data_IF_399168107042
#
_entry.id   IF_399168107042
#
_cell.length_a   1.000
_cell.length_b   1.000
_cell.length_c   1.000
_cell.angle_alpha   90.00
_cell.angle_beta   90.00
_cell.angle_gamma   90.00
#
_symmetry.space_group_name_H-M   'P 1'
#
loop_
_entity.id
_entity.type
_entity.pdbx_description
1 polymer ?
#
# COMPACT_ATOMS: atom_id res chain seq x y z
N UNK A 1 -22.27 -6.96 -18.58
CA UNK A 1 -21.48 -7.57 -18.71
C UNK A 1 -21.31 -8.10 -17.62
N UNK A 2 -21.25 -9.10 -16.55
CA UNK A 2 -20.43 -9.19 -15.56
C UNK A 2 -19.17 -9.41 -15.79
N UNK A 3 -18.02 -9.04 -14.83
CA UNK A 3 -16.84 -8.98 -15.17
C UNK A 3 -16.48 -10.25 -14.21
N UNK A 4 -15.97 -11.25 -14.69
CA UNK A 4 -15.43 -12.65 -14.37
C UNK A 4 -14.34 -13.13 -13.66
N UNK A 5 -13.21 -12.60 -13.82
CA UNK A 5 -12.23 -12.40 -13.32
C UNK A 5 -11.39 -10.94 -13.33
N UNK A 6 -10.50 -11.23 -12.45
CA UNK A 6 -9.60 -9.56 -12.04
C UNK A 6 -8.65 -9.35 -13.11
N UNK A 7 -8.45 -10.12 -14.31
CA UNK A 7 -7.28 -10.14 -15.60
C UNK A 7 -8.48 -9.24 -16.77
N UNK A 8 -9.68 -9.11 -16.57
CA UNK A 8 -10.80 -8.80 -17.02
C UNK A 8 -10.42 -7.14 -16.89
N UNK A 9 -10.48 -6.63 -15.89
CA UNK A 9 -10.38 -5.19 -15.22
C UNK A 9 -8.20 -4.80 -15.88
N UNK A 10 -7.65 -5.70 -15.80
CA UNK A 10 -6.45 -5.58 -16.27
C UNK A 10 -6.32 -5.15 -17.76
N UNK A 11 -7.14 -6.30 -18.11
CA UNK A 11 -6.67 -5.78 -19.60
C UNK A 11 -7.73 -4.42 -20.49
N UNK A 12 -8.59 -4.25 -19.72
CA UNK A 12 -9.11 -2.92 -19.91
C UNK A 12 -8.44 -1.79 -18.80
N UNK A 13 -7.72 -1.86 -18.25
CA UNK A 13 -6.69 -1.17 -17.53
C UNK A 13 -7.88 -0.06 -16.75
N UNK A 14 -8.85 -0.95 -16.31
CA UNK A 14 -9.86 -0.15 -15.25
C UNK A 14 -9.17 0.39 -13.68
N UNK A 15 -9.54 1.53 -13.72
CA UNK A 15 -8.94 1.92 -12.17
C UNK A 15 -9.84 0.91 -10.92
N UNK A 16 -9.06 0.27 -10.07
CA UNK A 16 -9.55 -0.41 -9.12
C UNK A 16 -9.99 0.60 -7.50
N UNK A 17 -10.69 1.16 -7.26
CA UNK A 17 -11.40 2.06 -6.30
C UNK A 17 -12.16 1.69 -4.90
N UNK A 18 -11.89 0.38 -5.05
CA UNK A 18 -12.79 -0.38 -3.75
C UNK A 18 -12.01 -1.26 -3.62
N UNK A 19 -11.36 -1.81 -2.48
CA UNK A 19 -10.72 -3.11 -1.71
C UNK A 19 -11.60 -4.31 -2.41
N UNK A 20 -12.52 -4.42 -1.90
CA UNK A 20 -13.51 -5.59 -1.56
C UNK A 20 -13.90 -6.26 -3.01
N UNK A 21 -13.22 -5.26 -4.15
CA UNK A 21 -13.24 -6.10 -5.47
C UNK A 21 -12.63 -7.10 -5.20
N UNK A 22 -11.11 -6.93 -4.43
CA UNK A 22 -10.25 -7.78 -4.66
C UNK A 22 -10.46 -8.84 -3.48
N UNK A 23 -10.80 -8.39 -2.61
CA UNK A 23 -11.53 -9.28 -1.71
C UNK A 23 -11.94 -10.47 -1.88
N UNK A 24 -12.59 -10.12 -2.70
CA UNK A 24 -13.66 -10.82 -3.52
C UNK A 24 -13.24 -12.04 -4.21
N UNK A 25 -12.42 -11.74 -5.15
CA UNK A 25 -11.83 -12.62 -6.20
C UNK A 25 -10.47 -13.21 -5.48
N UNK A 26 -9.95 -12.45 -4.62
CA UNK A 26 -8.29 -13.29 -4.47
C UNK A 26 -9.19 -13.38 -2.75
N UNK A 27 -9.57 -12.91 -1.98
CA UNK A 27 -9.13 -13.06 -0.40
C UNK A 27 -9.17 -13.99 0.32
N UNK A 28 -9.02 -15.38 -0.14
CA UNK A 28 -9.07 -16.43 0.62
C UNK A 28 -6.87 -16.75 0.86
N UNK A 29 -6.68 -16.65 -0.83
CA UNK A 29 -4.81 -16.63 -1.13
C UNK A 29 -4.17 -15.72 -0.73
N UNK A 30 -4.59 -14.59 -0.58
CA UNK A 30 -3.92 -13.09 -0.13
C UNK A 30 -3.49 -13.38 0.93
N UNK A 31 -1.84 -13.29 1.50
CA UNK A 31 -0.99 -12.95 2.12
C UNK A 31 -0.68 -11.33 2.73
N UNK A 32 -0.81 -10.82 3.75
CA UNK A 32 0.01 -9.61 3.96
C UNK A 32 0.84 -10.25 4.45
N UNK A 33 2.11 -8.84 4.68
CA UNK A 33 3.44 -9.18 5.12
C UNK A 33 4.00 -7.68 5.51
N UNK A 34 4.16 -7.49 7.06
CA UNK A 34 4.73 -6.14 7.25
C UNK A 34 6.27 -6.17 7.00
N UNK A 35 6.56 -4.87 5.89
CA UNK A 35 7.68 -5.34 5.60
C UNK A 35 8.73 -4.19 6.57
N UNK A 36 8.51 -3.05 6.89
CA UNK A 36 9.11 -2.22 7.61
C UNK A 36 8.35 -0.90 8.27
N UNK A 37 8.30 -0.81 9.60
CA UNK A 37 7.73 0.26 10.10
C UNK A 37 9.06 1.46 10.34
N UNK A 38 8.59 2.53 10.25
CA UNK A 38 9.75 3.75 10.34
C UNK A 38 9.14 4.60 11.53
N UNK A 39 9.37 4.94 12.85
CA UNK A 39 9.00 6.37 13.58
C UNK A 39 9.54 7.37 12.59
N UNK A 40 8.50 7.85 12.44
CA UNK A 40 8.54 9.39 11.60
C UNK A 40 7.73 10.27 12.24
N UNK A 41 8.97 11.40 13.08
CA UNK A 41 8.78 12.55 14.26
C UNK A 41 8.88 13.72 13.63
N UNK A 42 7.48 14.70 13.92
CA UNK A 42 7.47 15.89 13.45
C UNK A 42 7.60 16.52 15.04
N UNK A 43 8.73 17.85 14.95
CA UNK A 43 8.85 18.76 16.27
C UNK A 43 7.69 19.47 16.22
N UNK A 44 6.81 19.70 17.20
CA UNK A 44 5.70 21.34 16.98
C UNK A 44 6.06 21.80 18.61
N UNK A 45 5.80 23.03 18.58
CA UNK A 45 5.60 23.77 19.67
C UNK A 45 5.27 23.07 21.00
N UNK A 46 4.34 21.82 21.41
CA UNK A 46 3.58 21.16 22.62
C UNK A 46 4.66 20.07 22.38
N UNK A 47 5.53 20.07 21.61
CA UNK A 47 7.01 18.86 22.29
C UNK A 47 7.51 17.86 20.54
N UNK A 48 7.71 16.91 20.36
CA UNK A 48 7.52 16.02 19.62
C UNK A 48 6.24 15.01 19.20
N UNK A 49 5.70 15.12 17.77
CA UNK A 49 4.72 14.40 17.64
C UNK A 49 5.14 13.26 16.60
N UNK A 50 4.83 11.96 17.26
CA UNK A 50 5.38 11.25 16.33
C UNK A 50 3.86 10.68 15.73
N UNK A 51 4.98 10.09 14.48
CA UNK A 51 3.70 8.86 13.25
C UNK A 51 4.39 7.43 13.48
N UNK A 52 3.86 6.16 12.69
CA UNK A 52 4.92 5.25 12.28
C UNK A 52 4.32 5.28 10.95
N UNK A 53 5.63 5.22 9.94
CA UNK A 53 5.11 4.74 8.29
C UNK A 53 5.26 3.21 8.24
N UNK A 54 4.41 2.56 7.56
CA UNK A 54 4.28 1.32 7.31
C UNK A 54 4.25 1.20 6.01
N UNK A 55 5.23 0.05 6.00
CA UNK A 55 5.80 -0.51 4.69
C UNK A 55 4.91 -2.26 4.75
N UNK A 56 4.11 -2.84 3.79
CA UNK A 56 2.96 -3.99 4.02
C UNK A 56 3.42 -4.08 2.40
N UNK A 57 3.74 -5.03 2.42
CA UNK A 57 3.64 -6.18 1.30
C UNK A 57 2.35 -6.85 1.20
N UNK A 58 1.51 -7.63 0.11
CA UNK A 58 0.38 -8.25 0.23
C UNK A 58 0.54 -9.46 -1.43
N UNK A 59 0.33 -10.44 -1.54
CA UNK A 59 0.20 -11.00 -2.43
C UNK A 59 0.01 -12.77 -2.35
N UNK A 60 -0.91 -13.20 -3.69
CA UNK A 60 -1.16 -14.57 -3.64
C UNK A 60 -0.02 -15.46 -3.85
N UNK A 61 0.90 -15.28 -4.17
CA UNK A 61 2.02 -15.94 -4.31
C UNK A 61 2.18 -16.36 -6.33
N UNK A 62 0.97 -15.99 -6.31
CA UNK A 62 0.50 -16.83 -8.41
C UNK A 62 0.62 -15.52 -8.89
N UNK A 63 1.65 -14.58 -9.25
CA UNK A 63 1.95 -13.29 -9.82
C UNK A 63 0.54 -12.24 -9.60
N UNK A 64 0.03 -12.35 -8.54
CA UNK A 64 -0.02 -10.77 -7.78
C UNK A 64 0.25 -10.57 -6.92
N UNK A 65 0.93 -8.75 -6.80
CA UNK A 65 1.71 -8.60 -5.81
C UNK A 65 0.99 -6.92 -5.60
N UNK A 66 0.86 -6.51 -4.19
CA UNK A 66 0.90 -5.24 -4.13
C UNK A 66 1.44 -4.53 -3.01
N UNK A 67 1.84 -3.28 -2.98
CA UNK A 67 2.61 -2.78 -1.97
C UNK A 67 1.75 -1.30 -1.41
N UNK A 68 1.55 -1.41 0.01
CA UNK A 68 0.88 -0.30 0.62
C UNK A 68 1.81 0.86 1.52
N UNK A 69 1.70 1.54 1.93
CA UNK A 69 2.67 2.50 2.03
C UNK A 69 1.42 3.46 2.92
N UNK A 70 1.65 4.10 4.72
CA UNK A 70 0.54 4.20 5.17
C UNK A 70 1.56 4.97 6.82
N UNK A 71 0.98 6.04 7.02
CA UNK A 71 1.05 6.43 8.40
C UNK A 71 0.04 6.77 8.97
N UNK A 72 0.45 6.18 10.34
CA UNK A 72 -0.45 6.20 11.41
C UNK A 72 -0.19 6.91 12.68
N UNK A 73 -0.89 7.07 13.90
CA UNK A 73 -0.22 7.30 15.50
C UNK A 73 -0.12 6.04 16.02
N UNK A 74 -1.04 4.99 15.90
CA UNK A 74 -0.32 3.84 16.54
C UNK A 74 -0.58 2.44 15.35
N UNK A 75 0.41 1.78 16.19
CA UNK A 75 1.07 0.40 15.32
C UNK A 75 0.06 -0.30 15.28
N UNK A 76 -0.69 -0.78 15.82
CA UNK A 76 -2.14 -1.65 15.95
C UNK A 76 -2.82 -1.46 14.53
N UNK A 77 -3.29 0.03 14.90
CA UNK A 77 -4.31 -0.07 13.48
C UNK A 77 -3.96 0.40 12.05
N UNK A 78 -2.30 -0.52 12.04
CA UNK A 78 -2.18 -0.68 10.54
C UNK A 78 -2.44 -1.87 9.68
N UNK A 79 -2.63 -3.01 10.46
CA UNK A 79 -3.40 -4.40 9.80
C UNK A 79 -4.39 -3.79 9.64
N UNK A 80 -5.33 -2.99 9.36
CA UNK A 80 -6.53 -1.97 8.98
C UNK A 80 -6.23 -1.02 7.50
N UNK A 81 -4.87 -1.05 7.34
CA UNK A 81 -4.67 -0.09 6.66
C UNK A 81 -4.26 -1.01 5.01
N UNK A 82 -3.67 -2.55 5.70
CA UNK A 82 -3.30 -3.08 4.81
C UNK A 82 -4.59 -3.24 3.11
N UNK A 83 -5.87 -2.82 3.75
CA UNK A 83 -6.77 -3.19 3.11
C UNK A 83 -7.31 -2.21 2.15
N UNK A 84 -6.13 -0.80 2.12
CA UNK A 84 -5.94 -0.05 1.13
C UNK A 84 -5.06 -0.07 0.26
N UNK A 85 -5.82 -1.43 -0.95
CA UNK A 85 -4.78 -1.76 -2.04
C UNK A 85 -4.83 -1.20 -3.20
N UNK A 86 -3.25 0.01 -2.70
CA UNK A 86 -2.68 0.58 -4.47
C UNK A 86 -2.10 -0.83 -4.39
N UNK A 87 -2.43 -1.94 -5.74
CA UNK A 87 -1.53 -2.63 -7.16
C UNK A 87 -2.47 -2.91 -7.63
N UNK A 88 -2.58 -2.25 -8.97
CA UNK A 88 -1.38 -2.60 -10.00
C UNK A 88 -1.26 -3.81 -10.62
N UNK A 89 -1.79 -3.74 -12.02
CA UNK A 89 -1.27 -4.56 -12.84
C UNK A 89 0.48 -4.87 -13.58
N UNK A 90 0.40 -6.06 -14.43
CA UNK A 90 1.26 -7.54 -14.51
C UNK A 90 3.08 -7.24 -14.30
N UNK A 91 3.32 -5.91 -14.64
CA UNK A 91 4.15 -5.38 -14.82
C UNK A 91 4.27 -4.50 -14.35
N UNK A 92 6.33 -4.75 -13.84
CA UNK A 92 6.93 -3.30 -13.20
C UNK A 92 6.79 -2.10 -14.16
N UNK A 93 5.95 -1.31 -13.68
CA UNK A 93 5.66 0.14 -14.21
C UNK A 93 6.44 1.76 -13.06
N UNK A 94 7.64 0.96 -13.61
CA UNK A 94 8.71 2.29 -13.10
C UNK A 94 8.96 2.91 -11.74
N UNK A 95 10.05 2.42 -11.29
CA UNK A 95 10.36 3.26 -10.29
C UNK A 95 10.58 4.65 -9.94
N UNK A 96 9.38 5.23 -9.33
CA UNK A 96 9.13 6.49 -8.37
C UNK A 96 10.22 6.87 -7.76
N UNK A 97 11.48 7.67 -8.44
CA UNK A 97 12.70 8.25 -8.13
C UNK A 97 11.95 9.50 -7.04
N UNK A 98 11.31 9.05 -5.60
CA UNK A 98 11.30 10.25 -4.63
C UNK A 98 12.53 10.59 -4.29
N UNK A 99 12.58 12.03 -5.07
CA UNK A 99 13.88 12.94 -4.59
C UNK A 99 13.35 13.75 -3.24
N UNK A 100 14.05 12.94 -2.22
CA UNK A 100 13.96 14.06 -1.19
C UNK A 100 15.05 14.80 -1.13
N UNK A 101 14.29 15.99 -1.28
CA UNK A 101 15.32 17.55 -1.48
C UNK A 101 15.30 17.69 0.10
N UNK A 102 16.36 17.55 0.50
CA UNK A 102 17.15 18.07 1.66
C UNK A 102 17.80 18.87 1.33
N UNK A 103 17.03 20.27 1.21
CA UNK A 103 17.54 21.41 1.34
C UNK A 103 16.82 22.77 2.37
N UNK A 104 17.88 23.10 3.62
CA UNK A 104 19.12 22.62 4.01
C UNK A 104 18.92 23.18 5.18
N UNK A 105 19.33 22.85 6.14
CA UNK A 105 20.09 23.76 7.31
C UNK A 105 21.45 23.90 7.28
N UNK A 106 21.99 25.08 6.81
CA UNK A 106 23.23 25.83 7.34
C UNK A 106 22.24 27.65 7.62
#
# INVERSE_FOLDING_TARGET
MKIKSLEEIYLFSLPIKESEIIDFFLGVSLKDEVLKIIPVQKQTCAGQQTRFKAFVAIGDYNGHVGLGVKWSKEVATFDAISKTYSYLTPDLWKETFHQVSLSGIH
#
